data_IF_456439116362
#
_entry.id   IF_456439116362
#
_cell.length_a   1.000
_cell.length_b   1.000
_cell.length_c   1.000
_cell.angle_alpha   90.00
_cell.angle_beta   90.00
_cell.angle_gamma   90.00
#
_symmetry.space_group_name_H-M   'P 1'
#
loop_
_entity.id
_entity.type
_entity.pdbx_description
1 polymer ?
#
# COMPACT_ATOMS: atom_id res chain seq x y z
N UNK A 1 -4.32 6.24 -39.52
CA UNK A 1 -5.13 7.74 -39.09
C UNK A 1 -6.03 7.57 -38.49
N UNK A 2 -6.08 7.56 -36.95
CA UNK A 2 -7.27 8.04 -35.99
C UNK A 2 -8.36 8.90 -35.40
N UNK A 3 -9.46 8.74 -35.64
CA UNK A 3 -9.98 10.37 -35.78
C UNK A 3 -10.68 10.65 -34.74
N UNK A 4 -10.75 12.50 -34.41
CA UNK A 4 -11.18 13.23 -33.48
C UNK A 4 -12.15 12.64 -32.86
N UNK A 5 -11.98 12.83 -31.26
CA UNK A 5 -12.83 12.45 -30.27
C UNK A 5 -12.79 13.33 -29.15
N UNK A 6 -12.42 14.47 -28.43
CA UNK A 6 -11.84 14.83 -27.25
C UNK A 6 -11.80 16.36 -27.81
N UNK A 7 -12.96 17.13 -27.32
CA UNK A 7 -14.09 18.08 -26.85
C UNK A 7 -14.72 18.49 -26.65
N UNK A 8 -15.93 17.75 -26.27
CA UNK A 8 -16.94 18.09 -25.88
C UNK A 8 -17.41 18.03 -24.40
N UNK A 9 -16.31 17.68 -23.61
CA UNK A 9 -16.83 17.89 -21.98
C UNK A 9 -16.60 19.34 -21.53
N UNK A 10 -14.87 19.54 -22.01
CA UNK A 10 -14.84 21.04 -21.94
C UNK A 10 -15.83 22.06 -22.49
N UNK A 11 -16.54 22.19 -23.20
CA UNK A 11 -17.51 23.34 -23.49
C UNK A 11 -18.73 23.26 -22.67
N UNK A 12 -19.00 21.90 -21.98
CA UNK A 12 -20.46 22.24 -22.33
C UNK A 12 -20.26 22.88 -20.45
N UNK A 13 -19.14 22.62 -20.23
CA UNK A 13 -18.68 23.39 -18.57
C UNK A 13 -19.09 24.76 -18.50
N UNK A 14 -18.29 25.34 -19.29
CA UNK A 14 -18.24 26.72 -20.08
C UNK A 14 -19.22 27.88 -19.87
N UNK A 15 -20.27 26.89 -20.33
CA UNK A 15 -21.75 27.55 -20.61
C UNK A 15 -22.62 27.41 -19.90
N UNK A 16 -22.80 26.83 -18.51
CA UNK A 16 -23.13 26.77 -16.95
C UNK A 16 -22.96 28.10 -16.31
N UNK A 17 -21.94 28.33 -16.61
CA UNK A 17 -21.39 29.80 -15.82
C UNK A 17 -22.32 31.09 -15.77
N UNK A 18 -22.68 31.51 -14.90
CA UNK A 18 -23.38 33.05 -14.79
C UNK A 18 -22.46 33.70 -15.05
N UNK A 19 -21.84 34.82 -15.97
CA UNK A 19 -21.00 35.87 -16.34
C UNK A 19 -20.24 36.41 -15.73
N UNK A 20 -21.01 36.37 -13.89
CA UNK A 20 -19.79 37.05 -12.64
C UNK A 20 -18.81 36.15 -12.44
N UNK A 21 -18.48 35.34 -12.60
CA UNK A 21 -17.45 34.52 -12.51
C UNK A 21 -16.41 34.63 -13.20
N UNK A 22 -16.41 35.58 -14.41
CA UNK A 22 -15.50 35.34 -15.00
C UNK A 22 -14.63 37.02 -14.70
N UNK A 23 -15.37 37.60 -14.23
CA UNK A 23 -14.99 39.07 -13.57
C UNK A 23 -14.31 38.90 -12.20
N UNK A 24 -14.54 37.80 -11.10
CA UNK A 24 -13.89 37.77 -10.18
C UNK A 24 -12.65 37.15 -10.25
N UNK A 25 -12.43 36.57 -11.27
CA UNK A 25 -10.83 35.81 -11.75
C UNK A 25 -9.81 36.79 -11.93
N UNK A 26 -10.42 37.59 -13.07
CA UNK A 26 -9.88 38.57 -13.72
C UNK A 26 -8.86 39.30 -12.74
N UNK A 27 -9.73 39.74 -11.75
CA UNK A 27 -8.80 41.24 -10.44
C UNK A 27 -8.06 40.45 -9.94
N UNK A 28 -7.90 39.35 -9.97
CA UNK A 28 -6.44 38.32 -9.17
C UNK A 28 -5.28 38.26 -9.65
N UNK A 29 -4.75 38.82 -11.12
CA UNK A 29 -3.60 38.61 -11.71
C UNK A 29 -3.56 39.46 -12.41
N UNK A 30 -2.41 40.18 -11.48
CA UNK A 30 -1.76 41.46 -12.01
C UNK A 30 -1.66 41.97 -13.33
N UNK A 31 -2.07 43.43 -13.69
CA UNK A 31 -1.54 44.29 -14.87
C UNK A 31 -1.81 45.30 -14.05
N UNK A 32 -0.41 46.30 -14.17
CA UNK A 32 0.31 47.37 -13.76
C UNK A 32 -1.06 48.92 -13.96
N UNK A 33 -1.45 48.82 -13.10
CA UNK A 33 -2.35 50.35 -13.19
C UNK A 33 -1.32 51.65 -13.09
N UNK A 34 -1.95 52.57 -14.15
CA UNK A 34 -1.44 53.71 -14.68
C UNK A 34 -1.23 54.69 -13.14
N UNK A 35 -0.62 55.61 -12.35
CA UNK A 35 -0.57 56.31 -12.10
C UNK A 35 -1.78 57.43 -12.11
N UNK A 36 -2.10 57.79 -10.58
CA UNK A 36 -3.11 58.56 -9.55
C UNK A 36 -4.33 58.08 -8.81
N UNK A 37 -4.86 58.74 -7.69
CA UNK A 37 -5.82 58.97 -6.92
C UNK A 37 -6.14 57.85 -6.27
N UNK A 38 -5.99 57.32 -4.59
CA UNK A 38 -6.23 57.44 -3.73
C UNK A 38 -7.69 56.62 -4.12
N UNK A 39 -8.07 54.98 -3.21
CA UNK A 39 -9.01 54.86 -2.22
C UNK A 39 -8.82 54.21 -1.20
N UNK A 40 -8.72 54.39 0.06
CA UNK A 40 -8.70 53.08 0.88
C UNK A 40 -9.93 51.95 0.96
N UNK A 41 -9.38 51.10 0.79
CA UNK A 41 -9.93 49.97 0.97
C UNK A 41 -9.60 49.22 2.50
N UNK A 42 -10.63 49.77 3.46
CA UNK A 42 -10.86 49.21 4.68
C UNK A 42 -10.58 47.53 4.62
N UNK A 43 -9.23 47.29 5.14
CA UNK A 43 -9.65 45.97 5.43
C UNK A 43 -10.55 45.16 5.89
N UNK A 44 -11.29 44.19 5.83
CA UNK A 44 -12.53 43.31 6.29
C UNK A 44 -12.08 42.81 7.74
N UNK A 45 -12.48 42.97 8.72
CA UNK A 45 -12.58 42.58 9.80
C UNK A 45 -12.13 41.14 9.63
N UNK A 46 -11.23 40.76 10.52
CA UNK A 46 -11.28 38.74 10.39
C UNK A 46 -12.43 38.14 10.84
N UNK A 47 -13.30 38.64 11.19
CA UNK A 47 -14.11 37.59 11.40
C UNK A 47 -15.35 38.01 10.23
N UNK A 48 -15.64 38.57 9.45
CA UNK A 48 -16.12 38.92 8.02
C UNK A 48 -15.25 38.08 6.88
N UNK A 49 -14.55 38.10 6.90
CA UNK A 49 -13.23 37.11 5.80
C UNK A 49 -13.56 35.78 6.67
N UNK A 50 -13.52 35.17 7.37
CA UNK A 50 -14.20 33.68 8.36
C UNK A 50 -15.12 33.37 7.79
N UNK A 51 -16.52 34.59 8.04
CA UNK A 51 -17.81 34.12 7.54
C UNK A 51 -18.10 33.74 6.15
N UNK A 52 -17.11 34.63 5.47
CA UNK A 52 -16.81 34.50 3.71
C UNK A 52 -16.69 33.34 3.79
N UNK A 53 -15.14 32.99 3.93
CA UNK A 53 -14.61 31.45 4.11
C UNK A 53 -15.94 30.47 4.30
N UNK A 54 -16.44 30.72 5.42
CA UNK A 54 -17.16 29.42 6.10
C UNK A 54 -18.16 29.63 4.97
N UNK A 55 -19.00 30.30 4.63
CA UNK A 55 -19.97 30.41 3.52
C UNK A 55 -19.30 29.88 1.80
N UNK A 56 -18.20 30.22 1.39
CA UNK A 56 -17.63 29.69 0.25
C UNK A 56 -17.11 27.86 0.64
N UNK A 57 -16.89 27.47 1.59
CA UNK A 57 -16.78 26.22 2.14
C UNK A 57 -18.33 25.25 1.63
N UNK A 58 -19.17 25.99 2.30
CA UNK A 58 -20.30 25.62 2.18
C UNK A 58 -20.69 25.76 1.14
N UNK A 59 -20.61 26.67 0.32
CA UNK A 59 -21.66 26.15 -1.72
C UNK A 59 -20.50 25.48 -1.83
N UNK A 60 -19.16 25.44 -2.08
CA UNK A 60 -18.27 24.36 -2.41
C UNK A 60 -18.49 22.64 -2.23
N UNK A 61 -18.76 22.36 -1.22
CA UNK A 61 -19.56 21.64 -0.37
C UNK A 61 -20.65 20.66 -1.10
N UNK A 62 -21.96 21.78 -1.04
CA UNK A 62 -23.05 21.70 -1.83
C UNK A 62 -23.31 21.48 -3.09
N UNK A 63 -22.18 22.28 -4.00
CA UNK A 63 -21.93 21.99 -5.17
C UNK A 63 -21.25 20.76 -5.14
N UNK A 64 -20.28 20.24 -4.76
CA UNK A 64 -19.82 18.71 -4.74
C UNK A 64 -21.18 17.67 -4.54
N UNK A 65 -21.69 17.58 -3.17
CA UNK A 65 -22.69 17.18 -3.00
C UNK A 65 -23.99 16.73 -3.77
N UNK A 66 -24.21 18.04 -4.86
CA UNK A 66 -25.40 18.32 -6.08
C UNK A 66 -24.67 17.63 -7.28
N UNK A 67 -23.34 17.64 -7.61
CA UNK A 67 -22.63 17.11 -8.29
C UNK A 67 -22.50 15.40 -8.44
N UNK A 68 -22.27 14.87 -6.64
CA UNK A 68 -21.97 13.58 -6.35
C UNK A 68 -23.08 12.67 -6.77
N UNK A 69 -24.24 13.58 -6.34
CA UNK A 69 -25.93 12.61 -6.55
C UNK A 69 -26.15 12.54 -8.01
N UNK A 70 -26.05 13.71 -8.78
CA UNK A 70 -26.43 13.86 -10.36
C UNK A 70 -24.93 12.75 -11.12
N UNK A 71 -24.07 12.64 -10.67
CA UNK A 71 -23.27 12.23 -11.11
C UNK A 71 -23.77 10.50 -11.09
N UNK A 72 -23.50 9.86 -9.47
CA UNK A 72 -24.34 8.69 -9.36
C UNK A 72 -25.76 8.49 -9.81
N UNK A 73 -26.38 9.45 -9.80
CA UNK A 73 -27.84 9.28 -10.79
C UNK A 73 -27.75 8.71 -12.43
N UNK A 74 -26.52 9.46 -13.06
CA UNK A 74 -26.43 9.51 -14.74
C UNK A 74 -25.51 8.52 -15.17
N UNK A 75 -24.17 8.18 -14.09
CA UNK A 75 -23.05 7.58 -14.54
C UNK A 75 -22.51 6.87 -13.49
N UNK A 76 -23.05 5.99 -12.78
CA UNK A 76 -22.20 5.04 -11.43
C UNK A 76 -21.07 4.44 -11.90
N UNK A 77 -20.79 4.41 -13.05
CA UNK A 77 -19.90 3.14 -13.55
C UNK A 77 -18.85 3.96 -13.37
N UNK A 78 -18.77 5.57 -13.51
CA UNK A 78 -17.48 6.14 -14.25
C UNK A 78 -17.29 7.14 -12.57
N UNK A 79 -18.13 6.82 -11.64
CA UNK A 79 -18.16 7.79 -10.36
C UNK A 79 -16.59 8.05 -9.23
N UNK A 80 -15.53 7.37 -9.22
CA UNK A 80 -14.41 6.89 -8.83
C UNK A 80 -13.27 7.44 -9.94
N UNK A 81 -13.38 7.64 -11.25
CA UNK A 81 -12.23 7.79 -12.00
C UNK A 81 -11.67 9.15 -12.28
N UNK A 82 -12.64 10.17 -12.08
CA UNK A 82 -12.04 11.45 -12.46
C UNK A 82 -12.62 12.69 -11.50
N UNK A 83 -13.94 12.73 -10.79
CA UNK A 83 -14.47 13.27 -9.88
C UNK A 83 -13.57 13.34 -8.74
N UNK A 84 -13.31 12.37 -7.95
CA UNK A 84 -12.51 12.45 -6.80
C UNK A 84 -11.23 12.56 -7.08
N UNK A 85 -10.78 12.81 -8.13
CA UNK A 85 -9.39 13.23 -8.27
C UNK A 85 -9.11 14.48 -8.53
N UNK A 86 -10.33 14.89 -9.39
CA UNK A 86 -10.14 16.38 -9.27
C UNK A 86 -10.44 17.46 -8.32
N UNK A 87 -11.26 16.46 -7.50
CA UNK A 87 -11.54 17.29 -5.83
C UNK A 87 -10.67 16.98 -5.30
N UNK A 88 -9.68 15.72 -4.69
CA UNK A 88 -8.28 16.18 -3.70
C UNK A 88 -8.14 16.88 -4.77
N UNK A 89 -7.34 17.27 -6.07
CA UNK A 89 -6.15 18.20 -6.76
C UNK A 89 -6.71 19.29 -5.99
N UNK A 90 -7.80 19.55 -6.23
CA UNK A 90 -8.30 21.37 -5.73
C UNK A 90 -8.16 21.55 -3.91
N UNK A 91 -8.38 20.47 -3.26
CA UNK A 91 -8.50 20.45 -2.08
C UNK A 91 -6.99 20.79 -1.65
N UNK A 92 -6.15 19.93 -2.64
CA UNK A 92 -4.50 20.21 -2.28
C UNK A 92 -3.87 21.42 -2.80
N UNK A 93 -4.81 22.34 -3.38
CA UNK A 93 -4.21 23.13 -4.20
C UNK A 93 -4.65 24.68 -3.34
N UNK A 94 -6.04 24.38 -2.61
CA UNK A 94 -6.72 25.53 -1.60
C UNK A 94 -6.04 25.14 -0.56
N UNK A 95 -5.28 24.07 -0.25
CA UNK A 95 -4.44 24.09 1.31
C UNK A 95 -2.92 24.68 1.05
N UNK A 96 -2.47 24.46 -0.47
CA UNK A 96 -1.19 25.10 -0.41
C UNK A 96 -1.03 26.75 -0.93
N UNK A 97 -2.57 27.19 -1.74
CA UNK A 97 -2.78 28.85 -1.65
C UNK A 97 -3.35 29.33 -0.40
N UNK A 98 -3.93 28.62 0.21
CA UNK A 98 -4.16 29.72 1.63
C UNK A 98 -4.17 28.98 3.12
N UNK A 99 -2.72 28.97 2.84
CA UNK A 99 -2.06 28.52 4.48
C UNK A 99 -2.58 29.00 5.74
N UNK A 100 -3.36 29.69 5.25
CA UNK A 100 -4.13 31.12 7.00
C UNK A 100 -4.96 30.39 7.09
N UNK A 101 -6.02 29.77 6.14
CA UNK A 101 -7.30 28.76 6.21
C UNK A 101 -7.05 27.61 6.90
N UNK A 102 -6.22 26.83 6.03
CA UNK A 102 -5.94 25.44 6.94
C UNK A 102 -5.29 25.59 8.32
N UNK A 103 -4.65 27.03 9.00
CA UNK A 103 -3.98 26.85 9.84
C UNK A 103 -5.72 27.40 11.03
N UNK A 104 -6.72 28.22 10.70
CA UNK A 104 -8.06 28.13 11.20
C UNK A 104 -9.07 26.97 11.07
N UNK A 105 -8.39 25.87 9.94
CA UNK A 105 -9.14 24.47 10.28
C UNK A 105 -8.51 24.01 11.26
N UNK A 106 -7.27 23.67 11.69
CA UNK A 106 -6.23 23.39 12.49
C UNK A 106 -6.69 23.68 13.88
N UNK A 107 -6.61 24.95 13.83
CA UNK A 107 -7.45 25.80 15.36
C UNK A 107 -8.66 25.95 15.18
N UNK A 108 -9.80 25.74 14.69
CA UNK A 108 -11.16 25.13 15.25
C UNK A 108 -11.35 23.71 15.02
N UNK A 109 -10.76 22.82 14.80
CA UNK A 109 -10.44 21.51 14.82
C UNK A 109 -10.20 21.13 16.34
N UNK A 110 -9.14 22.16 17.16
CA UNK A 110 -8.74 22.13 18.30
C UNK A 110 -9.94 22.79 19.42
N UNK A 111 -10.89 23.49 19.19
CA UNK A 111 -11.94 23.67 20.37
C UNK A 111 -11.84 22.09 21.39
N UNK A 112 -11.35 22.20 22.61
CA UNK A 112 -11.36 21.95 23.74
C UNK A 112 -12.40 20.95 24.00
N UNK A 113 -12.83 20.15 23.14
CA UNK A 113 -13.82 19.33 23.89
C UNK A 113 -13.56 18.10 24.60
N UNK A 114 -14.48 18.72 25.50
CA UNK A 114 -13.75 18.08 27.03
C UNK A 114 -13.64 16.44 26.70
N UNK A 115 -12.89 15.17 26.91
CA UNK A 115 -12.32 14.29 26.78
C UNK A 115 -13.64 13.05 25.60
N UNK A 116 -12.90 13.34 24.98
CA UNK A 116 -13.69 12.59 23.93
C UNK A 116 -13.83 11.45 24.39
N UNK A 117 -14.63 10.35 25.01
CA UNK A 117 -14.44 8.61 25.84
C UNK A 117 -14.25 8.34 24.41
N UNK A 118 -13.07 7.57 23.97
CA UNK A 118 -12.71 6.54 23.18
C UNK A 118 -13.88 5.78 22.98
N UNK A 119 -14.56 5.28 22.05
CA UNK A 119 -15.80 4.78 21.81
C UNK A 119 -15.04 3.82 20.81
N UNK A 120 -14.90 2.32 21.09
CA UNK A 120 -14.69 1.47 19.96
C UNK A 120 -15.14 1.39 19.02
N UNK A 121 -14.90 1.83 17.52
CA UNK A 121 -15.44 1.28 16.55
C UNK A 121 -15.20 -0.29 16.57
N UNK A 122 -16.45 -0.97 16.15
CA UNK A 122 -16.46 -2.44 16.10
C UNK A 122 -16.82 -2.93 14.82
N UNK A 123 -15.95 -3.63 14.49
CA UNK A 123 -15.85 -4.63 13.01
C UNK A 123 -16.22 -6.08 14.04
N UNK A 124 -17.25 -6.97 13.39
CA UNK A 124 -17.47 -8.25 13.69
C UNK A 124 -17.46 -9.34 12.48
N UNK A 125 -16.59 -10.25 12.96
CA UNK A 125 -16.76 -11.26 11.39
C UNK A 125 -16.51 -12.68 11.66
N UNK A 126 -17.16 -13.74 11.64
CA UNK A 126 -16.85 -14.70 11.78
C UNK A 126 -15.01 -15.22 11.49
N UNK A 127 -14.30 -15.86 12.34
CA UNK A 127 -13.36 -16.08 11.64
C UNK A 127 -12.45 -16.92 10.86
N UNK A 128 -12.91 -17.26 10.02
CA UNK A 128 -12.71 -18.38 8.73
C UNK A 128 -13.02 -17.20 7.69
N UNK A 129 -13.11 -16.00 8.07
CA UNK A 129 -13.39 -14.95 6.44
C UNK A 129 -12.02 -13.76 7.19
N UNK A 130 -11.39 -14.37 7.93
CA UNK A 130 -10.14 -13.35 8.29
C UNK A 130 -9.06 -13.91 8.03
N UNK A 131 -7.48 -13.92 7.80
CA UNK A 131 -6.46 -14.03 7.81
C UNK A 131 -5.23 -13.06 8.70
N UNK A 132 -4.51 -13.53 8.89
CA UNK A 132 -3.09 -12.62 9.66
C UNK A 132 -2.13 -12.59 8.40
N UNK A 133 -1.85 -11.56 8.31
CA UNK A 133 -0.43 -10.90 7.49
C UNK A 133 0.65 -10.21 7.47
N UNK A 134 1.77 -10.87 8.26
CA UNK A 134 2.61 -9.95 8.30
C UNK A 134 3.96 -10.31 7.24
N UNK A 135 3.83 -8.58 6.65
CA UNK A 135 4.12 -8.03 6.18
C UNK A 135 5.57 -7.53 6.41
N UNK A 136 6.41 -8.05 5.52
CA UNK A 136 8.13 -7.94 5.83
C UNK A 136 8.36 -7.33 4.46
N UNK A 137 9.09 -6.11 4.69
CA UNK A 137 10.05 -5.37 3.53
C UNK A 137 11.61 -6.23 3.99
N UNK A 138 11.69 -6.22 2.91
CA UNK A 138 12.94 -6.91 2.51
C UNK A 138 14.40 -6.00 3.16
N UNK A 139 15.56 -6.79 3.49
CA UNK A 139 16.59 -5.97 4.28
C UNK A 139 17.47 -5.10 3.77
N UNK A 140 18.16 -4.39 4.06
CA UNK A 140 19.75 -3.92 3.10
C UNK A 140 20.05 -4.38 2.07
N UNK A 141 19.76 -3.86 0.74
CA UNK A 141 20.45 -4.47 -0.10
C UNK A 141 21.52 -3.08 -1.10
N UNK A 142 22.50 -3.45 -1.67
CA UNK A 142 22.96 -2.93 -2.49
C UNK A 142 22.35 -1.74 -2.93
N UNK A 143 21.47 -1.81 -3.33
CA UNK A 143 20.48 -0.90 -3.99
C UNK A 143 20.04 0.14 -3.31
N UNK A 144 19.85 0.08 -1.83
CA UNK A 144 19.44 1.02 -1.25
C UNK A 144 20.87 2.13 -0.35
N UNK A 145 21.88 1.78 -0.60
CA UNK A 145 23.59 2.22 -0.46
C UNK A 145 23.92 3.29 -1.97
N UNK A 146 23.15 2.80 -2.62
CA UNK A 146 23.28 3.67 -4.06
C UNK A 146 24.29 2.80 -5.34
N UNK A 147 24.26 1.19 -4.69
CA UNK A 147 24.85 0.60 -6.08
C UNK A 147 23.80 -0.22 -6.69
N UNK A 148 24.16 0.23 -8.23
CA UNK A 148 23.29 -0.24 -8.89
C UNK A 148 23.53 -1.59 -9.86
N UNK A 149 22.53 -2.56 -9.14
CA UNK A 149 22.69 -3.46 -9.36
C UNK A 149 21.53 -4.58 -10.28
N UNK A 150 21.72 -5.48 -11.10
CA UNK A 150 20.90 -6.68 -11.47
C UNK A 150 20.12 -7.01 -10.45
N UNK A 151 18.91 -6.71 -10.20
CA UNK A 151 17.94 -7.76 -9.37
C UNK A 151 19.15 -7.89 -7.46
N UNK A 152 19.37 -6.52 -7.18
CA UNK A 152 19.91 -6.12 -6.20
C UNK A 152 19.71 -7.34 -4.84
N UNK A 153 21.37 -8.09 -4.44
CA UNK A 153 21.11 -8.64 -3.91
C UNK A 153 21.54 -7.99 -1.93
N UNK A 154 21.01 -8.52 -1.11
CA UNK A 154 21.52 -8.12 0.59
C UNK A 154 22.92 -7.90 0.64
N UNK A 155 23.18 -6.66 1.37
CA UNK A 155 24.32 -6.07 1.89
C UNK A 155 25.04 -7.02 2.98
N UNK A 156 25.69 -6.99 4.06
CA UNK A 156 26.04 -7.66 4.94
C UNK A 156 25.32 -6.83 6.34
N UNK A 157 24.68 -6.29 5.74
CA UNK A 157 23.92 -5.31 7.24
C UNK A 157 22.69 -5.97 7.07
N UNK A 158 21.94 -6.49 5.43
CA UNK A 158 20.77 -6.57 5.08
C UNK A 158 20.75 -8.49 5.72
N UNK A 159 21.25 -8.59 5.73
CA UNK A 159 21.64 -10.15 6.37
C UNK A 159 21.35 -10.25 7.98
N UNK A 160 22.07 -9.36 8.61
CA UNK A 160 22.22 -9.04 9.83
C UNK A 160 21.13 -8.69 10.77
N UNK A 161 20.09 -7.93 9.44
CA UNK A 161 18.69 -7.55 9.56
C UNK A 161 18.01 -8.52 9.66
N UNK A 162 18.16 -9.51 8.47
CA UNK A 162 16.90 -10.82 8.35
C UNK A 162 17.22 -11.66 9.61
N UNK A 163 18.46 -12.30 9.92
CA UNK A 163 18.95 -12.81 11.40
C UNK A 163 18.27 -12.37 12.61
N UNK A 164 18.23 -10.50 12.73
CA UNK A 164 17.52 -10.12 13.73
C UNK A 164 16.32 -10.38 13.80
N UNK A 165 15.26 -10.18 13.00
CA UNK A 165 14.14 -10.69 12.61
C UNK A 165 14.13 -12.17 13.07
N UNK A 166 14.54 -12.77 12.48
CA UNK A 166 14.57 -14.51 12.66
C UNK A 166 14.42 -14.84 14.22
N UNK A 167 15.21 -13.78 15.10
CA UNK A 167 16.00 -14.10 16.37
C UNK A 167 14.18 -13.10 17.19
N UNK A 168 13.45 -12.35 16.38
CA UNK A 168 12.55 -11.38 16.95
C UNK A 168 10.98 -12.64 16.58
N UNK A 169 11.17 -13.35 15.48
CA UNK A 169 10.51 -14.20 15.66
C UNK A 169 9.86 -15.26 16.23
N UNK A 170 11.24 -16.16 16.39
CA UNK A 170 11.27 -17.09 17.48
C UNK A 170 11.14 -16.85 18.75
N UNK A 171 10.98 -15.24 19.20
CA UNK A 171 10.30 -15.12 20.89
C UNK A 171 8.86 -14.83 20.85
N UNK A 172 8.24 -14.95 19.47
CA UNK A 172 7.04 -15.09 19.25
C UNK A 172 5.92 -15.94 18.78
N UNK A 173 7.14 -17.33 18.27
CA UNK A 173 6.37 -18.29 17.75
C UNK A 173 5.22 -18.73 18.03
N UNK A 174 4.68 -18.91 19.52
CA UNK A 174 3.32 -19.78 19.79
C UNK A 174 2.33 -18.53 18.79
N UNK A 175 2.53 -16.93 19.40
CA UNK A 175 1.61 -15.75 18.45
C UNK A 175 1.66 -15.40 17.27
N UNK A 176 2.46 -15.96 16.20
CA UNK A 176 2.82 -15.80 15.15
C UNK A 176 2.19 -17.08 14.27
N UNK A 177 2.47 -18.44 14.62
CA UNK A 177 2.07 -19.76 13.78
C UNK A 177 2.60 -19.49 12.68
N UNK A 178 3.55 -18.76 12.01
CA UNK A 178 3.59 -18.90 10.41
C UNK A 178 3.61 -20.39 9.72
N UNK A 179 2.45 -20.24 8.77
CA UNK A 179 2.27 -21.49 8.24
C UNK A 179 2.37 -21.49 6.63
N UNK A 180 2.92 -20.44 5.95
CA UNK A 180 3.40 -20.69 4.70
C UNK A 180 4.09 -19.03 4.73
N UNK A 181 4.89 -18.77 4.10
CA UNK A 181 5.59 -18.11 3.79
C UNK A 181 5.85 -17.41 1.86
N UNK A 182 4.99 -16.34 1.36
CA UNK A 182 5.09 -16.07 0.66
C UNK A 182 6.23 -14.92 0.15
N UNK A 183 7.11 -14.95 -0.84
CA UNK A 183 7.91 -13.99 -1.05
C UNK A 183 8.30 -13.75 -2.66
N UNK A 184 8.38 -12.23 -2.56
CA UNK A 184 9.00 -11.70 -4.19
C UNK A 184 9.82 -12.71 -4.98
N UNK A 185 10.45 -12.46 -6.24
CA UNK A 185 11.06 -13.33 -6.71
C UNK A 185 12.39 -12.58 -7.27
N UNK A 186 12.56 -11.75 -6.36
CA UNK A 186 13.93 -10.85 -6.56
C UNK A 186 14.77 -11.21 -5.28
N UNK A 187 15.90 -11.08 -5.76
CA UNK A 187 17.28 -11.70 -4.80
C UNK A 187 17.16 -11.32 -2.87
N UNK A 188 17.01 -9.84 -3.34
CA UNK A 188 17.35 -9.36 -1.91
C UNK A 188 16.14 -9.91 -0.86
N UNK A 189 14.26 -10.15 -1.37
CA UNK A 189 13.74 -10.65 -1.09
C UNK A 189 13.52 -11.58 -0.61
N UNK A 190 14.04 -12.87 -1.48
CA UNK A 190 14.51 -14.16 -1.36
C UNK A 190 15.60 -14.60 0.09
N UNK A 191 16.59 -13.57 -0.29
CA UNK A 191 17.69 -13.54 1.17
C UNK A 191 16.94 -13.37 2.28
N UNK A 192 16.18 -11.90 2.07
CA UNK A 192 15.56 -11.70 3.23
C UNK A 192 14.81 -12.59 4.00
N UNK A 193 13.60 -13.43 3.26
CA UNK A 193 13.05 -14.60 3.52
C UNK A 193 13.54 -16.01 4.11
N UNK A 194 15.08 -16.48 3.35
CA UNK A 194 15.58 -17.34 3.78
C UNK A 194 16.19 -17.29 5.17
N UNK A 195 17.13 -15.63 5.63
CA UNK A 195 17.43 -15.83 6.68
C UNK A 195 16.61 -15.60 7.88
N UNK A 196 15.21 -14.80 7.58
CA UNK A 196 14.21 -14.21 8.56
C UNK A 196 13.18 -15.56 8.99
N UNK A 197 12.96 -16.33 8.24
CA UNK A 197 12.03 -17.52 8.10
C UNK A 197 13.14 -18.93 8.31
N UNK A 198 14.30 -19.20 7.74
CA UNK A 198 14.82 -20.49 7.78
C UNK A 198 15.32 -20.89 8.82
N UNK A 199 16.09 -22.21 9.40
CA UNK A 199 16.17 -22.88 9.91
C UNK A 199 17.31 -22.36 10.41
N UNK A 200 18.49 -21.49 10.38
CA UNK A 200 19.52 -21.54 10.50
C UNK A 200 20.48 -21.88 9.51
N UNK A 201 22.15 -22.07 9.79
CA UNK A 201 22.80 -22.69 8.78
C UNK A 201 22.55 -24.21 8.59
N UNK A 202 22.63 -24.25 7.07
CA UNK A 202 22.06 -25.92 6.67
C UNK A 202 23.32 -26.68 7.27
N UNK A 203 23.29 -27.92 7.98
CA UNK A 203 24.71 -29.07 8.41
C UNK A 203 24.15 -30.16 7.58
N UNK A 204 23.35 -30.22 6.34
CA UNK A 204 23.45 -31.50 4.93
C UNK A 204 22.13 -32.05 5.43
N UNK A 205 22.27 -33.52 5.16
CA UNK A 205 20.89 -34.24 4.71
C UNK A 205 19.60 -33.33 4.74
N UNK A 206 19.00 -33.51 3.17
CA UNK A 206 17.91 -32.38 2.27
C UNK A 206 18.11 -32.02 1.53
N UNK A 207 17.04 -31.04 1.18
CA UNK A 207 17.47 -29.75 0.54
C UNK A 207 17.10 -28.62 1.57
N UNK A 208 18.27 -27.45 0.71
CA UNK A 208 18.74 -26.23 1.77
C UNK A 208 17.12 -25.59 1.28
N UNK A 209 17.15 -24.68 1.77
CA UNK A 209 16.27 -23.81 1.68
C UNK A 209 16.82 -22.74 0.16
N UNK A 210 18.12 -22.45 0.68
CA UNK A 210 18.97 -21.34 -0.14
C UNK A 210 20.64 -21.91 0.07
N UNK A 211 20.97 -21.98 -1.08
CA UNK A 211 22.62 -22.22 -1.40
C UNK A 211 23.33 -21.18 -0.37
N UNK A 212 24.39 -21.89 -0.30
CA UNK A 212 25.87 -20.68 0.29
C UNK A 212 26.00 -19.64 -0.96
N UNK A 213 26.51 -18.33 -0.43
CA UNK A 213 26.85 -17.73 -1.38
C UNK A 213 28.62 -17.30 -1.18
N UNK A 214 28.67 -17.32 -2.20
CA UNK A 214 30.47 -16.52 -2.14
C UNK A 214 30.34 -15.35 -2.08
N UNK A 215 30.91 -14.48 -0.98
CA UNK A 215 31.09 -12.68 -1.73
C UNK A 215 31.90 -12.41 -2.92
N UNK A 216 31.23 -11.18 -3.63
CA UNK A 216 31.36 -10.42 -4.77
C UNK A 216 31.59 -9.35 -4.36
N UNK A 217 32.32 -8.56 -4.44
CA UNK A 217 32.66 -7.07 -3.68
C UNK A 217 31.77 -6.28 -4.80
N UNK A 218 31.07 -5.50 -4.17
CA UNK A 218 29.45 -4.90 -4.46
C UNK A 218 28.29 -5.35 -5.25
N UNK A 219 28.72 -6.66 -5.47
CA UNK A 219 27.26 -7.53 -6.09
C UNK A 219 26.47 -8.04 -4.99
N UNK A 220 27.22 -9.15 -4.19
CA UNK A 220 27.17 -9.76 -2.89
C UNK A 220 27.40 -10.41 -1.69
N UNK A 221 27.15 -10.05 -0.90
CA UNK A 221 27.66 -10.50 0.48
C UNK A 221 27.68 -11.86 0.48
N UNK A 222 28.71 -12.75 1.27
CA UNK A 222 28.80 -13.71 1.56
C UNK A 222 27.89 -14.24 2.82
N UNK A 223 27.15 -15.65 2.36
CA UNK A 223 26.47 -16.20 3.46
C UNK A 223 26.63 -17.86 3.27
N UNK A 224 26.51 -18.52 4.51
CA UNK A 224 25.87 -19.96 4.63
C UNK A 224 24.94 -20.50 4.01
N UNK A 225 25.09 -21.44 3.14
CA UNK A 225 23.75 -22.05 2.99
C UNK A 225 22.88 -22.48 4.08
N UNK A 226 21.26 -22.66 3.97
CA UNK A 226 20.03 -22.11 4.82
C UNK A 226 18.98 -23.16 4.96
N UNK A 227 19.30 -23.87 6.09
CA UNK A 227 18.36 -24.84 5.95
C UNK A 227 17.01 -24.80 5.88
N UNK A 228 15.90 -25.28 5.38
CA UNK A 228 14.21 -25.18 5.17
C UNK A 228 13.94 -25.39 6.68
N UNK A 229 12.87 -24.40 7.17
CA UNK A 229 12.11 -25.29 8.19
C UNK A 229 11.41 -25.99 8.49
N UNK A 230 11.19 -26.87 9.47
CA UNK A 230 9.98 -28.39 9.45
C UNK A 230 8.34 -27.22 9.03
N UNK A 231 8.02 -28.05 7.98
CA UNK A 231 6.86 -27.62 7.92
C UNK A 231 6.10 -26.86 7.28
N UNK A 232 6.82 -25.98 7.05
CA UNK A 232 6.63 -24.27 6.76
C UNK A 232 7.07 -24.31 5.08
N UNK A 233 6.34 -24.09 4.08
CA UNK A 233 6.20 -24.38 2.27
C UNK A 233 6.81 -22.64 2.03
N UNK A 234 7.89 -22.25 1.30
CA UNK A 234 8.22 -20.91 0.85
C UNK A 234 7.88 -20.61 -0.45
N UNK A 235 6.55 -19.68 -1.00
CA UNK A 235 6.20 -19.87 -2.46
C UNK A 235 6.84 -18.87 -2.77
N UNK A 236 7.64 -18.38 -4.04
CA UNK A 236 7.94 -16.78 -4.74
C UNK A 236 6.18 -16.66 -5.69
N UNK A 237 6.18 -15.44 -5.76
CA UNK A 237 5.07 -14.68 -6.22
C UNK A 237 5.14 -13.56 -7.10
N UNK A 238 5.13 -13.40 -8.43
CA UNK A 238 5.25 -12.33 -8.91
C UNK A 238 4.60 -10.96 -8.94
N UNK A 239 3.28 -11.11 -8.00
CA UNK A 239 2.51 -10.10 -8.02
C UNK A 239 3.22 -9.12 -6.53
N UNK A 240 4.09 -9.69 -5.67
CA UNK A 240 4.32 -8.71 -4.76
C UNK A 240 6.01 -8.24 -4.42
N UNK A 241 6.41 -7.94 -5.80
CA UNK A 241 7.38 -7.54 -6.43
C UNK A 241 7.50 -6.08 -6.17
N UNK A 242 8.99 -5.25 -6.38
CA UNK A 242 8.36 -3.57 -5.81
C UNK A 242 7.64 -3.45 -6.52
N UNK A 243 7.54 -1.68 -7.20
CA UNK A 243 6.69 -0.86 -7.96
C UNK A 243 7.86 -0.70 -9.09
N UNK A 244 7.18 -1.39 -10.47
CA UNK A 244 8.55 -1.87 -11.34
C UNK A 244 8.81 0.00 -11.69
N UNK A 245 9.96 0.00 -12.22
CA UNK A 245 10.24 0.95 -12.87
C UNK A 245 11.61 1.23 -13.86
N UNK A 246 12.16 2.18 -14.30
CA UNK A 246 13.43 1.85 -14.77
C UNK A 246 14.67 1.48 -14.15
N UNK A 247 14.79 1.28 -12.53
CA UNK A 247 16.08 0.75 -12.17
C UNK A 247 16.10 -0.81 -12.13
N UNK A 248 17.46 -1.05 -12.73
CA UNK A 248 17.57 -2.65 -13.00
C UNK A 248 17.76 -3.48 -11.99
N UNK A 249 17.66 -2.99 -10.37
CA UNK A 249 17.31 -3.69 -9.24
C UNK A 249 16.35 -4.31 -9.03
N UNK A 250 15.34 -4.19 -10.21
CA UNK A 250 13.71 -4.58 -9.88
C UNK A 250 13.53 -5.30 -11.36
N UNK A 251 14.26 -5.21 -11.78
CA UNK A 251 14.23 -6.34 -12.62
C UNK A 251 14.73 -7.73 -12.34
N UNK A 252 13.97 -8.52 -11.95
CA UNK A 252 14.45 -10.02 -11.43
C UNK A 252 15.85 -10.98 -12.89
N UNK A 253 15.84 -12.22 -12.28
CA UNK A 253 16.83 -12.61 -12.63
C UNK A 253 16.00 -13.68 -13.63
N UNK A 254 17.03 -14.35 -14.47
CA UNK A 254 16.17 -15.36 -15.07
C UNK A 254 15.57 -16.48 -13.95
N UNK A 255 14.51 -17.00 -13.55
CA UNK A 255 13.75 -18.01 -12.98
C UNK A 255 14.60 -19.28 -12.29
N UNK A 256 15.34 -19.75 -13.77
CA UNK A 256 15.93 -21.22 -13.34
C UNK A 256 17.31 -20.59 -12.50
N UNK A 257 17.81 -19.34 -12.81
CA UNK A 257 18.82 -19.10 -11.74
C UNK A 257 18.33 -19.55 -10.16
N UNK A 258 17.27 -18.73 -10.03
CA UNK A 258 16.56 -18.17 -8.62
C UNK A 258 16.41 -19.74 -7.76
N UNK A 259 15.45 -20.68 -8.76
CA UNK A 259 15.88 -21.88 -8.82
C UNK A 259 16.77 -22.57 -7.93
N UNK A 260 17.75 -22.33 -8.79
CA UNK A 260 19.19 -23.18 -8.57
C UNK A 260 19.57 -22.32 -7.08
N UNK A 261 19.79 -21.27 -6.68
CA UNK A 261 19.73 -20.43 -5.48
C UNK A 261 19.34 -20.79 -4.64
N UNK A 262 17.51 -21.10 -4.83
CA UNK A 262 17.06 -21.08 -3.43
C UNK A 262 15.94 -22.59 -3.89
N UNK A 263 16.29 -23.52 -3.70
CA UNK A 263 15.97 -25.25 -4.05
C UNK A 263 14.90 -25.16 -2.76
N UNK A 264 14.83 -24.75 -2.07
CA UNK A 264 13.34 -24.94 -0.75
C UNK A 264 12.16 -24.09 -1.46
N UNK A 265 12.35 -23.23 -2.16
CA UNK A 265 11.39 -22.57 -2.98
C UNK A 265 10.36 -22.97 -3.59
N UNK A 266 9.26 -23.13 -3.82
CA UNK A 266 8.66 -23.20 -4.65
C UNK A 266 7.86 -22.33 -6.03
N UNK A 267 8.49 -22.08 -7.06
CA UNK A 267 8.62 -20.95 -8.46
C UNK A 267 7.27 -21.53 -9.27
N UNK A 268 6.61 -22.57 -8.85
CA UNK A 268 5.99 -22.74 -10.09
C UNK A 268 4.61 -21.87 -10.48
N UNK A 269 4.61 -21.06 -9.63
CA UNK A 269 3.41 -19.88 -9.85
C UNK A 269 3.64 -18.77 -10.89
N UNK A 270 5.23 -19.21 -10.84
CA UNK A 270 6.36 -17.58 -11.88
C UNK A 270 6.32 -18.50 -12.94
N UNK A 271 5.91 -17.96 -14.58
CA UNK A 271 6.37 -17.95 -15.83
C UNK A 271 7.68 -18.41 -15.41
N UNK A 272 8.34 -19.20 -16.41
CA UNK A 272 9.99 -19.30 -16.17
C UNK A 272 10.44 -19.13 -16.98
N UNK A 273 12.11 -18.44 -17.19
CA UNK A 273 12.43 -17.22 -18.53
C UNK A 273 13.24 -16.53 -17.82
N UNK A 274 13.16 -15.46 -18.81
CA UNK A 274 13.46 -13.53 -18.56
C UNK A 274 12.28 -13.05 -18.13
N UNK A 275 12.51 -11.95 -17.23
CA UNK A 275 11.89 -10.61 -16.64
C UNK A 275 10.98 -9.94 -17.94
N UNK A 276 9.68 -10.89 -18.54
CA UNK A 276 9.38 -10.49 -19.52
C UNK A 276 8.04 -9.06 -18.88
N UNK A 277 8.04 -8.79 -17.63
CA UNK A 277 7.41 -8.04 -17.14
C UNK A 277 7.80 -6.78 -16.65
N UNK A 278 9.50 -6.37 -16.69
CA UNK A 278 10.63 -5.58 -16.42
C UNK A 278 10.13 -4.91 -17.81
N UNK A 279 10.30 -3.57 -17.87
CA UNK A 279 10.32 -2.91 -19.30
C UNK A 279 11.16 -1.35 -18.50
N UNK A 280 12.31 -1.35 -18.68
CA UNK A 280 13.18 -0.05 -18.30
C UNK A 280 12.58 0.99 -18.98
N UNK A 281 11.48 1.04 -19.68
CA UNK A 281 11.14 2.50 -20.57
C UNK A 281 9.22 2.86 -19.86
N UNK A 282 9.29 1.61 -18.69
CA UNK A 282 7.96 2.25 -18.20
C UNK A 282 8.06 1.96 -17.17
N UNK A 283 7.48 2.80 -16.46
CA UNK A 283 7.53 3.58 -14.74
C UNK A 283 5.54 2.69 -14.60
N UNK A 284 5.92 1.55 -13.84
CA UNK A 284 4.43 1.93 -13.16
C UNK A 284 3.41 2.83 -12.03
N UNK A 285 2.49 2.97 -12.54
CA UNK A 285 1.67 3.89 -11.57
C UNK A 285 1.89 3.32 -10.25
N UNK A 286 1.35 4.50 -9.01
CA UNK A 286 0.41 3.70 -7.82
C UNK A 286 -0.35 3.76 -7.78
N UNK A 287 -1.34 4.22 -8.59
CA UNK A 287 -2.94 2.89 -8.90
C UNK A 287 -2.43 1.85 -9.50
N UNK A 288 -1.97 1.82 -10.24
CA UNK A 288 -1.47 -0.34 -10.96
C UNK A 288 -0.78 -1.08 -10.24
N UNK A 289 -0.19 -0.51 -8.78
CA UNK A 289 0.57 -0.88 -8.10
C UNK A 289 -0.52 -1.40 -7.34
N UNK A 290 -1.43 -0.30 -6.50
CA UNK A 290 -2.60 -0.33 -6.07
C UNK A 290 -3.76 -1.28 -6.48
N UNK A 291 -4.04 -1.39 -7.90
CA UNK A 291 -4.32 -2.25 -8.27
C UNK A 291 -3.86 -4.21 -7.90
N UNK A 292 -2.96 -4.02 -8.17
CA UNK A 292 -2.01 -5.49 -8.19
C UNK A 292 -1.41 -5.60 -6.89
N UNK A 293 -1.64 -5.01 -5.59
CA UNK A 293 -1.95 -5.38 -4.09
C UNK A 293 -3.11 -5.75 -3.92
N UNK A 294 -4.53 -5.48 -4.78
CA UNK A 294 -5.56 -5.38 -4.04
C UNK A 294 -5.92 -7.42 -4.57
N UNK A 295 -5.54 -7.09 -5.79
CA UNK A 295 -5.80 -8.97 -6.39
C UNK A 295 -4.36 -9.70 -5.57
N UNK A 296 -3.34 -8.95 -5.09
CA UNK A 296 -2.54 -10.29 -4.36
C UNK A 296 -3.04 -10.24 -3.07
N UNK A 297 -3.42 -9.90 -2.60
CA UNK A 297 -4.41 -9.83 -1.12
C UNK A 297 -5.42 -10.71 -1.23
N UNK A 298 -6.64 -10.51 -2.50
CA UNK A 298 -7.48 -11.85 -3.05
C UNK A 298 -7.11 -12.86 -3.42
N UNK A 299 -6.08 -12.98 -3.79
CA UNK A 299 -5.22 -14.39 -3.93
C UNK A 299 -5.00 -14.69 -2.73
N UNK A 300 -4.21 -14.20 -1.35
CA UNK A 300 -3.79 -14.19 -0.22
C UNK A 300 -4.91 -14.96 0.73
N UNK A 301 -6.43 -13.91 0.31
CA UNK A 301 -7.38 -14.53 0.91
C UNK A 301 -8.26 -16.04 0.36
N UNK A 302 -7.61 -16.37 -0.98
CA UNK A 302 -8.06 -17.73 -1.84
C UNK A 302 -7.21 -18.98 -1.05
N UNK A 303 -5.76 -18.52 -0.10
CA UNK A 303 -4.94 -19.54 -0.04
C UNK A 303 -5.70 -20.31 1.37
N UNK A 304 -5.44 -21.70 1.94
CA UNK A 304 -5.82 -22.32 2.79
C UNK A 304 -5.44 -21.56 4.07
N UNK A 305 -4.13 -21.10 4.32
CA UNK A 305 -3.43 -20.74 5.36
C UNK A 305 -4.00 -19.55 5.98
N UNK A 306 -4.16 -19.35 7.05
CA UNK A 306 -4.53 -18.56 7.96
C UNK A 306 -3.68 -17.42 8.50
N UNK A 307 -2.37 -17.80 8.50
CA UNK A 307 -1.78 -16.84 9.17
C UNK A 307 -0.25 -16.69 7.86
N UNK A 308 0.39 -15.79 7.26
CA UNK A 308 1.09 -15.97 6.05
C UNK A 308 1.88 -14.80 6.64
N UNK A 309 3.11 -14.79 6.06
CA UNK A 309 4.07 -14.33 6.28
C UNK A 309 4.21 -14.20 4.84
N UNK A 310 4.47 -12.23 4.40
CA UNK A 310 4.67 -11.37 3.08
C UNK A 310 6.16 -11.43 3.10
N UNK A 311 7.19 -11.61 2.52
CA UNK A 311 8.47 -10.99 2.04
C UNK A 311 8.08 -9.77 1.21
N UNK A 312 8.32 -8.41 0.98
CA UNK A 312 8.20 -8.11 -0.56
C UNK A 312 9.39 -6.83 0.24
N UNK A 313 8.74 -5.12 -0.71
CA UNK A 313 9.44 -4.12 -1.12
C UNK A 313 8.29 -2.78 -0.37
N UNK A 314 9.28 -1.68 -0.01
CA UNK A 314 8.86 -0.56 0.50
C UNK A 314 7.40 -0.11 -0.31
N UNK A 315 7.91 0.24 -1.80
CA UNK A 315 6.71 0.37 -2.29
C UNK A 315 5.39 -0.03 -2.90
N UNK A 316 5.55 -1.36 -3.00
CA UNK A 316 4.79 -2.47 -3.10
C UNK A 316 3.48 -2.18 -2.01
N UNK A 317 4.55 -2.89 -0.65
CA UNK A 317 3.51 -2.74 0.61
C UNK A 317 3.25 -1.76 1.32
N UNK A 318 3.84 -0.46 0.63
CA UNK A 318 2.83 1.14 1.73
C UNK A 318 1.91 1.58 0.26
N UNK A 319 1.73 0.95 -1.12
CA UNK A 319 0.98 1.26 -1.82
C UNK A 319 -0.48 0.67 -1.92
N UNK A 320 0.00 -0.71 -1.25
CA UNK A 320 -1.10 -1.93 -1.20
C UNK A 320 -1.83 -1.45 0.23
N UNK A 321 -1.00 -1.09 1.10
CA UNK A 321 -1.79 -0.81 2.43
C UNK A 321 -2.58 0.51 2.43
N UNK A 322 -1.71 1.60 1.63
CA UNK A 322 -2.37 3.15 1.41
C UNK A 322 -4.01 2.80 0.79
N UNK A 323 -4.31 1.82 0.08
CA UNK A 323 -5.35 1.68 -0.79
C UNK A 323 -6.75 1.62 0.88
N UNK A 324 -6.43 1.43 2.08
CA UNK A 324 -7.04 0.62 2.79
C UNK A 324 -6.84 1.49 3.81
N UNK A 325 -8.32 1.46 4.65
CA UNK A 325 -8.46 1.86 6.22
C UNK A 325 -8.31 3.76 6.35
N UNK A 326 -8.93 4.18 4.92
CA UNK A 326 -9.67 5.63 5.14
C UNK A 326 -10.40 6.08 6.39
N UNK A 327 -11.05 5.08 6.84
CA UNK A 327 -12.04 5.41 7.65
C UNK A 327 -11.51 5.17 9.30
N UNK A 328 -10.66 4.29 8.99
CA UNK A 328 -9.77 4.50 10.21
C UNK A 328 -9.23 5.62 11.31
N UNK A 329 -9.01 5.65 12.55
CA UNK A 329 -8.65 6.75 13.00
C UNK A 329 -6.83 6.92 12.78
N UNK A 330 -6.93 8.62 13.40
CA UNK A 330 -5.24 8.62 12.63
C UNK A 330 -4.14 8.00 13.11
N UNK A 331 -4.52 7.59 14.43
CA UNK A 331 -3.03 6.96 14.75
C UNK A 331 -2.93 5.49 14.11
N UNK A 332 -4.41 4.86 13.85
CA UNK A 332 -4.18 3.51 12.53
C UNK A 332 -3.72 3.55 11.30
N UNK A 333 -4.23 5.20 10.81
CA UNK A 333 -3.90 5.45 9.52
C UNK A 333 -2.49 5.57 9.53
N UNK A 334 -1.64 6.01 10.61
CA UNK A 334 -0.12 6.41 10.99
C UNK A 334 0.54 4.62 10.70
N UNK A 335 -0.23 3.88 11.28
CA UNK A 335 0.76 2.70 11.61
C UNK A 335 0.07 1.68 10.12
N UNK A 336 -0.58 2.13 9.28
CA UNK A 336 -0.96 1.44 8.19
C UNK A 336 0.06 2.10 6.96
N UNK A 337 -0.10 3.07 6.92
CA UNK A 337 0.67 4.07 5.75
C UNK A 337 1.92 5.14 5.88
N UNK A 338 2.37 4.50 7.32
CA UNK A 338 3.50 4.89 7.07
C UNK A 338 5.05 3.71 5.69
N UNK A 339 5.70 4.41 5.80
CA UNK A 339 7.01 3.46 5.07
C UNK A 339 7.59 2.25 5.66
N UNK A 340 7.78 1.48 4.92
CA UNK A 340 8.52 0.00 6.28
C UNK A 340 10.09 0.53 5.77
N UNK A 341 10.52 0.35 7.14
CA UNK A 341 12.31 0.02 7.36
C UNK A 341 12.82 -1.37 6.84
N UNK A 342 13.64 -1.07 6.26
CA UNK A 342 14.53 -2.65 6.03
C UNK A 342 14.42 -3.37 6.92
N UNK A 343 14.07 -4.80 6.63
CA UNK A 343 13.65 -5.98 7.39
C UNK A 343 12.48 -5.30 8.68
N UNK A 344 11.60 -4.05 8.88
CA UNK A 344 10.45 -4.08 9.55
C UNK A 344 9.58 -5.10 9.18
N UNK A 345 8.80 -5.66 10.20
CA UNK A 345 7.85 -6.73 9.80
C UNK A 345 6.44 -5.72 10.68
N UNK A 346 5.26 -5.85 9.82
CA UNK A 346 4.39 -5.44 10.51
C UNK A 346 3.02 -6.47 9.95
N UNK A 347 2.36 -6.38 11.08
CA UNK A 347 0.97 -7.37 11.26
C UNK A 347 -0.27 -6.90 11.05
N UNK A 348 -1.09 -7.47 9.85
CA UNK A 348 -2.32 -7.03 9.38
C UNK A 348 -3.43 -8.07 9.36
N UNK A 349 -4.44 -7.54 9.53
CA UNK A 349 -5.76 -8.72 9.74
C UNK A 349 -5.97 -8.45 8.19
N UNK A 350 -6.13 -9.07 7.31
CA UNK A 350 -7.43 -8.82 6.06
C UNK A 350 -8.60 -9.43 6.10
N UNK A 351 -9.79 -9.12 5.84
CA UNK A 351 -11.37 -9.83 5.80
C UNK A 351 -11.57 -10.19 4.82
N UNK A 352 -12.80 -11.02 4.44
CA UNK A 352 -13.80 -11.04 3.51
C UNK A 352 -14.86 -10.56 3.93
N UNK A 353 -15.89 -9.51 3.68
CA UNK A 353 -16.87 -9.60 4.08
C UNK A 353 -18.02 -10.38 2.92
N UNK A 354 -17.57 -10.44 1.88
CA UNK A 354 -18.56 -10.66 0.68
C UNK A 354 -18.68 -12.56 1.18
N UNK A 355 -17.80 -13.49 1.86
CA UNK A 355 -18.17 -14.74 2.42
C UNK A 355 -18.03 -15.61 1.42
N UNK A 356 -17.13 -15.69 0.73
CA UNK A 356 -16.40 -16.73 -0.43
C UNK A 356 -16.92 -18.05 0.11
N UNK A 357 -17.69 -18.54 0.70
CA UNK A 357 -17.72 -19.94 0.48
C UNK A 357 -17.09 -20.78 1.89
N UNK A 358 -16.08 -20.17 2.62
CA UNK A 358 -15.51 -21.00 3.43
C UNK A 358 -16.20 -21.95 4.49
N UNK A 359 -15.91 -22.57 4.83
CA UNK A 359 -15.99 -24.02 5.96
C UNK A 359 -16.02 -23.30 7.31
N UNK A 360 -16.87 -23.07 8.03
CA UNK A 360 -16.10 -22.96 9.80
C UNK A 360 -15.88 -24.32 10.47
N UNK A 361 -14.61 -24.09 9.96
CA UNK A 361 -14.04 -25.34 11.30
C UNK A 361 -13.79 -25.17 12.75
N UNK A 362 -14.60 -24.23 12.82
CA UNK A 362 -14.56 -24.23 14.61
C UNK A 362 -15.90 -24.07 15.08
N UNK A 363 -16.83 -24.02 14.37
CA UNK A 363 -18.13 -24.16 14.25
C UNK A 363 -18.67 -25.98 15.07
N UNK A 364 -18.59 -25.70 16.25
CA UNK A 364 -18.98 -26.96 17.19
C UNK A 364 -21.02 -26.51 16.91
N UNK A 365 -21.50 -27.77 16.61
CA UNK A 365 -23.10 -27.16 17.06
C UNK A 365 -23.58 -27.11 17.96
N UNK A 366 -23.34 -27.95 19.34
CA UNK A 366 -23.55 -28.62 20.44
C UNK A 366 -24.70 -29.58 20.57
N UNK A 367 -25.08 -29.81 21.91
CA UNK A 367 -26.45 -30.59 22.16
C UNK A 367 -26.22 -32.01 22.46
N UNK A 368 -27.77 -32.71 21.91
CA UNK A 368 -27.30 -34.25 22.30
C UNK A 368 -27.19 -34.60 21.12
N UNK A 369 -26.79 -33.65 19.69
CA UNK A 369 -27.05 -34.45 18.11
C UNK A 369 -24.87 -35.50 18.87
N UNK A 370 -24.17 -34.36 19.62
CA UNK A 370 -22.77 -34.97 19.99
C UNK A 370 -22.02 -35.91 20.80
N UNK A 371 -24.05 -36.52 21.63
CA UNK A 371 -23.95 -36.94 22.73
C UNK A 371 -24.66 -39.15 21.98
N UNK A 372 -25.04 -38.79 20.88
CA UNK A 372 -25.13 -40.56 20.33
C UNK A 372 -24.04 -41.36 19.97
N UNK A 373 -22.74 -40.63 19.79
CA UNK A 373 -21.48 -42.00 19.43
C UNK A 373 -20.74 -42.10 20.75
N UNK A 374 -21.49 -41.59 22.23
CA UNK A 374 -20.78 -41.69 23.23
C UNK A 374 -21.52 -42.80 24.24
N UNK A 375 -22.19 -43.65 23.61
CA UNK A 375 -23.16 -44.93 24.40
C UNK A 375 -22.67 -45.88 23.49
#
# INVERSE_FOLDING_TARGET
MPTSASRSGFQAWKSAVPGTLVAACRSLTGKPLPSNSASMALALKPDEQMERFKTYVRSLNEQFARWVVQQWETKSDKFWSHGMVDYLRHAVIIKRDHPDAAALLDQNGKSENPERKHEAQLTILPLQHSKTVHFVRHGEGYHNIGIVNLDAHLTEVGWKQAEALNRHIAKLKPSLDIQVVIVSPLMRALETAAGAFGDGPFKGSGRPLMLAQTPEEDERAGHCAVACPEGIPFIAFEGCRERLGAAVCDKRRDIAFAEEQFPGVDFSHIERGADVVYDQHKVESEHAVMERGARFLQWLMARPESRIAVVSHCGFIFLTLSAFGHECAHSVQEEMHRGFDNCEMRSMIITDAAGGGRFNSSWFPGGRACLRDLD
#
